data_IF_282856529794
#
_entry.id   IF_282856529794
#
_cell.length_a   1.000
_cell.length_b   1.000
_cell.length_c   1.000
_cell.angle_alpha   90.00
_cell.angle_beta   90.00
_cell.angle_gamma   90.00
#
_symmetry.space_group_name_H-M   'P 1'
#
loop_
_entity.id
_entity.type
_entity.pdbx_description
1 polymer ?
#
# COMPACT_ATOMS: atom_id res chain seq x y z
N UNK A 1 -69.07 -0.99 16.21
CA UNK A 1 -70.10 -1.38 17.08
C UNK A 1 -69.14 -1.83 18.21
N UNK A 2 -70.01 -1.51 19.75
CA UNK A 2 -69.36 -1.97 21.16
C UNK A 2 -68.17 -1.57 21.70
N UNK A 3 -67.85 -1.18 22.92
CA UNK A 3 -68.46 -1.35 24.38
C UNK A 3 -67.46 -0.28 24.58
N UNK A 4 -67.85 -0.34 26.10
CA UNK A 4 -67.19 0.42 27.53
C UNK A 4 -65.76 -0.46 27.83
N UNK A 5 -64.70 0.13 28.95
CA UNK A 5 -65.11 0.82 29.95
C UNK A 5 -63.48 0.93 30.63
N UNK A 6 -63.43 2.14 31.33
CA UNK A 6 -63.88 3.02 32.54
C UNK A 6 -63.79 2.42 33.56
N UNK A 7 -62.03 3.18 34.35
CA UNK A 7 -62.29 3.09 35.83
C UNK A 7 -60.99 4.10 36.59
N UNK A 8 -60.43 4.75 37.21
CA UNK A 8 -60.63 5.02 38.82
C UNK A 8 -58.95 5.02 39.14
N UNK A 9 -58.58 5.50 40.03
CA UNK A 9 -58.54 6.80 40.89
C UNK A 9 -56.92 6.68 41.92
N UNK A 10 -57.03 8.24 42.14
CA UNK A 10 -57.37 9.32 43.16
C UNK A 10 -57.17 8.48 44.73
N UNK A 11 -56.18 9.11 45.81
CA UNK A 11 -55.97 10.24 46.34
C UNK A 11 -54.32 10.28 46.44
N UNK A 12 -53.56 10.97 47.08
CA UNK A 12 -53.53 12.37 47.45
C UNK A 12 -53.33 12.87 49.07
N UNK A 13 -52.73 14.01 49.54
CA UNK A 13 -52.30 14.37 50.93
C UNK A 13 -51.01 13.97 51.51
N UNK A 14 -50.65 14.06 52.22
CA UNK A 14 -50.61 16.02 53.14
C UNK A 14 -50.92 15.74 54.77
N UNK A 15 -50.14 16.53 55.10
CA UNK A 15 -49.20 17.40 55.73
C UNK A 15 -48.83 17.66 57.18
N UNK A 16 -47.44 18.48 57.16
CA UNK A 16 -47.18 19.33 58.57
C UNK A 16 -46.67 19.12 59.72
N UNK A 17 -45.67 19.21 60.62
CA UNK A 17 -45.02 20.74 61.45
C UNK A 17 -45.20 19.97 63.33
N UNK A 18 -44.00 20.39 64.06
CA UNK A 18 -44.63 21.43 65.39
C UNK A 18 -43.73 20.45 66.27
N UNK A 19 -43.32 20.75 67.31
CA UNK A 19 -41.82 21.94 68.18
C UNK A 19 -41.68 21.88 69.05
N UNK A 20 -40.16 21.94 69.28
CA UNK A 20 -39.43 22.49 70.47
C UNK A 20 -40.12 22.15 71.94
N UNK A 21 -39.05 21.34 72.75
CA UNK A 21 -39.11 21.73 74.46
C UNK A 21 -37.59 20.97 74.82
N UNK A 22 -37.39 21.14 75.91
CA UNK A 22 -36.41 21.38 76.49
C UNK A 22 -35.70 20.96 77.97
N UNK A 23 -35.40 20.33 78.72
CA UNK A 23 -34.97 20.47 80.03
C UNK A 23 -33.35 19.91 80.38
N UNK A 24 -33.04 20.17 81.78
CA UNK A 24 -31.56 20.54 82.29
C UNK A 24 -31.73 19.27 83.84
N UNK A 25 -30.37 18.64 83.58
CA UNK A 25 -30.09 18.31 84.89
C UNK A 25 -29.31 17.52 85.15
N UNK A 26 -28.02 17.32 85.46
CA UNK A 26 -26.84 16.62 85.91
C UNK A 26 -27.18 15.18 86.91
N UNK A 27 -26.17 14.04 86.40
CA UNK A 27 -26.50 13.00 87.66
C UNK A 27 -25.31 11.69 88.13
N UNK A 28 -23.83 11.96 87.61
CA UNK A 28 -22.90 10.89 88.15
C UNK A 28 -22.69 9.99 87.22
N UNK A 29 -21.10 9.90 87.33
CA UNK A 29 -20.32 8.73 86.12
C UNK A 29 -20.69 7.39 85.93
N UNK A 30 -20.76 6.77 85.02
CA UNK A 30 -20.29 5.42 84.74
C UNK A 30 -19.16 5.82 83.95
N UNK A 31 -18.53 4.67 83.67
CA UNK A 31 -17.15 4.36 82.59
C UNK A 31 -17.42 3.30 81.75
N UNK A 32 -17.64 3.27 80.16
CA UNK A 32 -18.10 2.61 78.76
C UNK A 32 -17.28 3.23 77.75
N UNK A 33 -16.53 2.78 76.81
CA UNK A 33 -15.85 2.43 75.94
C UNK A 33 -16.10 3.71 75.08
N UNK A 34 -14.60 3.46 74.78
CA UNK A 34 -13.86 4.77 73.95
C UNK A 34 -14.06 4.23 72.89
N UNK A 35 -15.30 5.11 71.74
CA UNK A 35 -15.22 4.76 69.96
C UNK A 35 -14.34 5.63 69.42
N UNK A 36 -13.60 5.33 68.74
CA UNK A 36 -12.55 6.20 67.86
C UNK A 36 -13.11 7.02 67.56
N UNK A 37 -12.12 8.53 67.62
CA UNK A 37 -11.96 9.68 66.97
C UNK A 37 -12.38 10.04 65.68
N UNK A 38 -13.11 10.41 65.01
CA UNK A 38 -12.79 10.83 63.40
C UNK A 38 -11.48 11.59 63.48
N UNK A 39 -10.68 11.67 63.05
CA UNK A 39 -9.24 12.15 62.69
C UNK A 39 -9.63 12.72 61.68
N UNK A 40 -9.53 14.02 60.97
CA UNK A 40 -9.48 14.36 59.68
C UNK A 40 -8.64 13.05 59.07
N UNK A 41 -9.11 11.93 58.18
CA UNK A 41 -8.59 11.11 56.94
C UNK A 41 -7.76 12.34 55.83
N UNK A 42 -6.83 12.52 56.03
CA UNK A 42 -5.69 13.12 54.86
C UNK A 42 -6.32 12.89 53.47
N UNK A 43 -6.88 13.50 52.86
CA UNK A 43 -7.59 12.97 51.16
C UNK A 43 -5.88 12.26 50.80
N UNK A 44 -6.86 11.04 50.43
CA UNK A 44 -5.64 10.03 49.76
C UNK A 44 -5.27 11.18 48.73
N UNK A 45 -3.83 11.05 48.43
CA UNK A 45 -3.05 11.67 47.14
C UNK A 45 -3.46 10.84 46.29
N UNK A 46 -4.30 10.99 45.16
CA UNK A 46 -5.00 10.78 43.88
C UNK A 46 -2.96 11.78 43.61
N UNK A 47 -2.54 10.62 43.50
CA UNK A 47 -1.45 10.91 42.19
C UNK A 47 -2.21 10.04 40.66
N UNK A 48 -2.41 11.47 40.15
CA UNK A 48 -2.94 11.15 38.80
C UNK A 48 -2.11 10.50 38.41
N UNK A 49 -1.87 9.28 37.85
CA UNK A 49 -1.50 8.63 37.31
C UNK A 49 -1.94 9.55 36.16
N UNK A 50 -0.88 10.46 35.23
CA UNK A 50 -0.88 11.05 34.14
C UNK A 50 -0.83 10.04 33.11
N UNK A 51 -2.09 9.64 32.63
CA UNK A 51 -2.32 8.55 31.77
C UNK A 51 -1.07 8.79 30.97
N UNK A 52 -0.37 7.29 30.74
CA UNK A 52 1.32 8.26 29.85
C UNK A 52 0.52 8.84 28.14
N UNK A 53 0.85 9.93 27.73
CA UNK A 53 0.20 10.11 26.37
C UNK A 53 1.32 9.11 25.89
N UNK A 54 0.79 8.20 25.14
CA UNK A 54 1.77 7.80 23.83
C UNK A 54 1.59 8.62 22.92
N UNK A 55 2.93 9.75 23.11
CA UNK A 55 3.60 10.21 22.05
C UNK A 55 3.01 9.33 20.41
N UNK A 56 1.86 8.87 19.66
CA UNK A 56 2.15 8.83 18.63
C UNK A 56 3.42 8.92 17.76
N UNK A 57 4.26 7.87 17.36
CA UNK A 57 5.76 8.46 16.59
C UNK A 57 5.66 9.61 15.59
N UNK A 58 6.01 10.73 15.40
CA UNK A 58 5.78 11.56 14.36
C UNK A 58 6.38 11.01 13.43
N UNK A 59 5.59 11.09 12.28
CA UNK A 59 5.82 10.49 10.98
C UNK A 59 6.89 11.43 10.38
N UNK A 60 8.12 10.77 9.96
CA UNK A 60 8.82 10.99 9.36
C UNK A 60 9.61 12.05 8.12
N UNK A 61 10.17 13.36 8.45
CA UNK A 61 9.55 14.76 7.02
C UNK A 61 10.62 13.84 5.86
N UNK A 62 11.37 12.56 6.03
CA UNK A 62 11.68 11.82 4.91
C UNK A 62 10.61 10.51 4.44
N UNK A 63 9.45 10.79 4.60
CA UNK A 63 8.19 9.65 4.56
C UNK A 63 8.78 9.43 2.71
N UNK A 64 8.87 8.20 2.57
CA UNK A 64 8.67 7.90 1.14
C UNK A 64 7.29 7.63 1.17
N UNK A 65 6.28 8.26 0.26
CA UNK A 65 5.30 8.52 -0.18
C UNK A 65 4.59 7.17 -0.87
N UNK A 66 5.19 6.05 -0.44
CA UNK A 66 5.39 4.63 -1.75
C UNK A 66 4.82 3.48 -0.39
N UNK A 67 5.83 3.37 0.79
CA UNK A 67 5.97 2.66 1.27
C UNK A 67 5.19 2.53 2.63
N UNK A 68 5.73 4.18 3.10
CA UNK A 68 4.93 4.87 4.37
C UNK A 68 6.52 4.97 5.38
N UNK A 69 7.33 4.49 4.73
CA UNK A 69 9.20 4.48 5.27
C UNK A 69 9.89 5.45 5.70
N UNK A 70 10.62 5.97 7.23
CA UNK A 70 11.44 7.43 6.62
C UNK A 70 12.63 7.01 5.92
N UNK A 71 12.55 6.70 4.56
CA UNK A 71 13.94 6.14 3.98
C UNK A 71 14.52 7.33 2.28
N UNK A 72 13.68 7.83 2.38
CA UNK A 72 14.07 9.11 1.33
C UNK A 72 15.26 9.65 1.31
N UNK A 73 16.00 10.07 0.43
CA UNK A 73 17.08 10.86 0.46
C UNK A 73 16.12 12.68 0.74
N UNK A 74 17.90 13.64 1.20
CA UNK A 74 16.82 15.25 1.42
C UNK A 74 16.24 15.69 0.12
N UNK A 75 17.06 15.24 -0.82
CA UNK A 75 17.23 15.66 -2.20
C UNK A 75 15.49 15.20 -2.36
N UNK A 76 15.34 14.20 -2.54
CA UNK A 76 13.87 13.28 -2.78
C UNK A 76 12.62 13.76 -2.43
N UNK A 77 12.88 14.46 -0.88
CA UNK A 77 11.57 14.88 -0.79
C UNK A 77 10.80 15.87 -0.97
N UNK A 78 9.11 15.41 -1.39
CA UNK A 78 8.13 16.10 -1.97
C UNK A 78 8.67 15.79 -3.49
N UNK A 79 9.44 15.15 -3.66
CA UNK A 79 9.81 15.03 -5.23
C UNK A 79 8.98 13.66 -6.55
N UNK A 80 8.59 13.44 -7.40
CA UNK A 80 8.00 12.44 -8.34
C UNK A 80 9.16 11.49 -8.18
N UNK A 81 8.32 10.36 -7.95
CA UNK A 81 8.88 8.71 -7.95
C UNK A 81 9.04 8.62 -9.48
N UNK A 82 9.46 7.19 -9.89
CA UNK A 82 10.30 6.85 -11.23
C UNK A 82 8.91 5.64 -11.42
N UNK A 83 8.42 5.55 -11.92
CA UNK A 83 7.84 4.21 -12.79
C UNK A 83 8.85 3.58 -14.08
N UNK A 84 8.93 1.98 -13.96
CA UNK A 84 10.29 1.57 -14.70
C UNK A 84 9.30 0.54 -15.33
N UNK A 85 9.64 0.40 -16.48
CA UNK A 85 9.03 -0.65 -17.18
C UNK A 85 9.84 -1.92 -17.22
N UNK A 86 10.03 -3.44 -16.84
CA UNK A 86 10.73 -4.16 -16.39
C UNK A 86 9.86 -5.84 -17.01
N UNK A 87 11.03 -5.98 -18.14
CA UNK A 87 10.66 -7.86 -18.26
C UNK A 87 10.58 -8.58 -17.49
N UNK A 88 9.41 -9.34 -17.64
CA UNK A 88 9.47 -10.74 -16.80
C UNK A 88 9.18 -11.83 -17.35
N UNK A 89 9.40 -12.05 -18.59
CA UNK A 89 9.76 -13.25 -19.21
C UNK A 89 10.94 -14.26 -18.63
N UNK A 90 10.72 -15.36 -18.57
CA UNK A 90 11.90 -15.94 -18.08
C UNK A 90 13.29 -16.02 -19.06
N UNK A 91 13.06 -16.04 -20.13
CA UNK A 91 14.45 -16.05 -20.95
C UNK A 91 14.91 -14.45 -20.52
N UNK A 92 14.50 -14.00 -19.62
CA UNK A 92 15.48 -12.52 -20.03
C UNK A 92 15.78 -12.05 -18.22
N UNK A 93 15.36 -13.27 -17.19
CA UNK A 93 15.82 -13.50 -15.92
C UNK A 93 16.95 -14.48 -15.52
N UNK A 94 17.31 -13.71 -14.37
CA UNK A 94 17.44 -12.82 -13.82
C UNK A 94 17.15 -11.40 -13.73
N UNK A 95 16.46 -10.64 -13.42
CA UNK A 95 16.91 -9.10 -14.07
C UNK A 95 17.85 -8.80 -13.09
N UNK A 96 18.19 -7.20 -13.00
CA UNK A 96 18.32 -6.79 -11.96
C UNK A 96 18.01 -5.25 -11.33
N UNK A 97 18.34 -4.68 -10.38
CA UNK A 97 17.71 -3.20 -9.79
C UNK A 97 16.45 -3.58 -9.31
N UNK A 98 15.62 -4.05 -9.49
CA UNK A 98 14.12 -4.65 -8.86
C UNK A 98 14.18 -4.77 -7.86
N UNK A 99 15.27 -5.17 -6.39
CA UNK A 99 15.46 -5.72 -5.22
C UNK A 99 14.97 -4.30 -4.54
N UNK A 100 15.23 -3.05 -5.17
CA UNK A 100 15.39 -1.60 -4.60
C UNK A 100 13.90 -1.07 -5.13
N UNK A 101 13.36 -1.74 -5.83
CA UNK A 101 11.76 -0.92 -6.39
C UNK A 101 10.78 -1.04 -4.60
N UNK A 102 10.15 -0.02 -4.51
CA UNK A 102 9.35 0.03 -3.66
C UNK A 102 7.87 -0.43 -3.61
N UNK A 103 7.46 -0.03 -4.96
CA UNK A 103 5.86 -0.55 -5.49
C UNK A 103 6.03 -1.48 -6.73
N UNK A 104 5.97 -2.74 -6.91
CA UNK A 104 6.34 -3.68 -8.49
C UNK A 104 4.87 -3.83 -8.43
N UNK A 105 4.00 -3.49 -9.59
CA UNK A 105 3.23 -4.52 -10.35
C UNK A 105 3.47 -4.89 -11.21
N UNK A 106 2.64 -6.38 -11.35
CA UNK A 106 2.46 -7.85 -11.74
C UNK A 106 1.66 -7.73 -12.82
N UNK A 107 1.80 -7.52 -14.48
CA UNK A 107 0.20 -7.58 -14.76
C UNK A 107 0.72 -8.41 -16.14
N UNK A 108 -0.39 -9.42 -16.80
CA UNK A 108 -0.25 -10.25 -17.36
C UNK A 108 -0.22 -9.27 -19.26
N UNK A 109 1.32 -9.68 -20.53
CA UNK A 109 0.78 -8.87 -21.13
C UNK A 109 0.65 -10.26 -22.19
N UNK A 110 1.20 -9.99 -23.78
CA UNK A 110 1.29 -10.64 -24.85
C UNK A 110 1.73 -12.34 -24.37
N UNK A 111 0.50 -13.49 -25.26
CA UNK A 111 0.46 -14.57 -24.63
C UNK A 111 0.83 -15.14 -22.90
N UNK A 112 0.04 -14.09 -22.02
CA UNK A 112 -0.04 -14.36 -20.91
C UNK A 112 1.68 -15.08 -19.72
N UNK A 113 2.46 -13.97 -20.70
CA UNK A 113 3.40 -13.69 -19.85
C UNK A 113 3.34 -12.72 -18.76
N UNK A 114 4.06 -12.23 -18.45
CA UNK A 114 4.10 -11.24 -17.15
C UNK A 114 5.29 -9.79 -17.94
N UNK A 115 4.24 -8.89 -16.94
CA UNK A 115 5.86 -7.70 -16.80
C UNK A 115 5.80 -6.74 -15.83
N UNK A 116 6.69 -6.15 -15.54
CA UNK A 116 6.55 -5.65 -14.14
C UNK A 116 7.13 -3.86 -14.48
N UNK A 117 6.13 -3.23 -13.72
CA UNK A 117 6.04 -1.62 -13.34
C UNK A 117 6.71 -1.58 -12.23
N UNK A 118 8.26 -1.55 -12.14
CA UNK A 118 8.86 -0.79 -10.32
C UNK A 118 8.74 0.50 -10.18
N UNK A 119 8.15 0.88 -9.01
CA UNK A 119 8.04 2.24 -9.32
C UNK A 119 9.47 2.29 -8.10
N UNK A 120 10.28 3.64 -7.70
CA UNK A 120 11.11 3.94 -7.05
C UNK A 120 10.54 5.36 -6.35
N UNK A 121 10.45 5.62 -5.24
CA UNK A 121 10.24 6.81 -4.22
C UNK A 121 11.02 7.78 -4.89
N UNK A 122 12.29 7.03 -4.38
CA UNK A 122 13.88 8.20 -4.42
C UNK A 122 14.52 8.34 -5.58
N UNK A 123 14.02 9.28 -6.21
CA UNK A 123 14.42 9.65 -8.37
C UNK A 123 16.05 9.34 -8.27
N UNK A 124 16.53 9.52 -7.00
CA UNK A 124 17.90 10.24 -6.39
C UNK A 124 18.93 8.61 -6.64
N UNK A 125 17.95 7.70 -6.25
CA UNK A 125 18.59 6.40 -5.71
C UNK A 125 18.29 5.06 -6.67
N UNK A 126 17.78 5.58 -7.97
CA UNK A 126 17.27 4.85 -8.74
C UNK A 126 18.45 4.15 -9.52
N UNK A 127 18.35 2.60 -8.75
CA UNK A 127 19.49 1.80 -9.77
C UNK A 127 19.80 1.56 -11.11
N UNK A 128 20.86 0.98 -12.04
CA UNK A 128 20.61 0.39 -13.18
C UNK A 128 19.86 -0.34 -13.06
N UNK A 129 18.80 -0.76 -14.18
CA UNK A 129 17.94 -1.84 -14.13
C UNK A 129 17.97 -2.53 -15.68
N UNK A 130 18.08 -3.55 -15.63
CA UNK A 130 17.41 -4.84 -16.60
C UNK A 130 16.93 -5.68 -16.59
N UNK A 131 16.13 -6.03 -17.75
CA UNK A 131 15.96 -5.74 -18.80
C UNK A 131 14.80 -4.77 -18.56
N UNK A 132 14.40 -3.59 -19.80
CA UNK A 132 13.87 -2.48 -19.63
C UNK A 132 12.55 -3.55 -20.94
N UNK A 133 11.43 -2.82 -20.98
CA UNK A 133 10.66 -3.39 -21.81
C UNK A 133 9.64 -2.45 -22.36
N UNK A 134 8.93 -2.40 -22.76
CA UNK A 134 7.99 -1.59 -24.10
C UNK A 134 6.47 -1.47 -22.55
N UNK A 135 6.43 -0.31 -22.89
CA UNK A 135 4.74 0.33 -22.36
C UNK A 135 3.49 -0.49 -22.94
N UNK A 136 2.48 -0.29 -22.29
CA UNK A 136 1.32 -1.08 -22.86
C UNK A 136 -0.25 -0.02 -21.88
N UNK A 137 -0.97 0.52 -22.57
CA UNK A 137 -1.82 1.15 -21.68
C UNK A 137 -2.39 1.49 -20.31
N UNK A 138 -2.40 0.44 -19.76
CA UNK A 138 -2.94 0.23 -18.95
C UNK A 138 -1.72 0.75 -17.70
N UNK A 139 -0.10 0.25 -17.75
CA UNK A 139 0.83 0.66 -16.84
C UNK A 139 1.02 2.31 -16.74
N UNK A 140 1.13 3.18 -17.64
CA UNK A 140 1.02 4.64 -17.71
C UNK A 140 -0.10 5.23 -17.08
N UNK A 141 -1.42 4.72 -17.16
CA UNK A 141 -2.63 5.19 -16.90
C UNK A 141 -2.77 4.63 -14.71
N UNK A 142 -2.20 3.72 -14.53
CA UNK A 142 -1.96 3.56 -13.14
C UNK A 142 -0.73 4.64 -12.59
N UNK A 143 0.37 4.56 -13.57
CA UNK A 143 1.04 5.80 -12.97
C UNK A 143 1.32 7.12 -12.99
N UNK A 144 0.40 7.45 -14.07
CA UNK A 144 -0.31 9.09 -13.67
C UNK A 144 -1.10 9.13 -12.12
N UNK A 145 -1.45 8.09 -11.23
CA UNK A 145 -1.84 8.49 -10.23
C UNK A 145 -0.36 8.80 -8.76
N UNK A 146 0.57 8.07 -9.70
CA UNK A 146 1.68 8.69 -8.48
C UNK A 146 2.34 9.48 -9.01
N UNK A 147 1.99 10.60 -10.04
CA UNK A 147 2.70 11.67 -10.96
C UNK A 147 4.04 11.18 -11.24
N UNK A 148 4.56 10.20 -11.47
CA UNK A 148 5.58 9.66 -11.36
C UNK A 148 6.87 10.12 -13.20
N UNK A 149 7.82 10.18 -13.06
CA UNK A 149 8.40 10.10 -14.24
C UNK A 149 8.41 8.40 -14.50
N UNK A 150 8.39 7.93 -16.08
CA UNK A 150 7.81 7.01 -16.75
C UNK A 150 8.70 6.62 -18.16
N UNK A 151 9.08 4.68 -17.25
CA UNK A 151 10.49 4.97 -18.07
C UNK A 151 10.08 3.41 -19.10
N UNK A 152 10.26 3.34 -20.31
CA UNK A 152 9.61 2.05 -20.69
C UNK A 152 10.81 2.41 -22.62
N UNK A 153 10.86 1.08 -22.82
CA UNK A 153 11.82 0.59 -24.19
C UNK A 153 10.87 0.41 -25.17
N UNK A 154 9.95 0.83 -26.11
CA UNK A 154 9.21 1.22 -27.04
C UNK A 154 7.45 0.88 -26.44
N UNK A 155 6.80 1.04 -27.40
CA UNK A 155 4.82 1.03 -26.88
C UNK A 155 4.41 -0.10 -27.56
N UNK A 156 2.92 -0.26 -27.43
CA UNK A 156 2.18 -0.28 -28.43
C UNK A 156 1.65 0.44 -29.41
N UNK A 157 2.02 0.71 -30.48
CA UNK A 157 1.86 2.02 -31.42
C UNK A 157 0.48 2.24 -31.50
N UNK A 158 -0.53 1.48 -31.10
CA UNK A 158 -1.97 1.58 -31.53
C UNK A 158 -2.67 2.07 -30.06
N UNK A 159 -1.95 2.32 -29.18
CA UNK A 159 -2.14 3.55 -28.12
C UNK A 159 -1.73 4.98 -27.79
N UNK A 160 -1.15 5.12 -28.96
CA UNK A 160 0.41 6.23 -29.50
C UNK A 160 -1.06 7.56 -29.40
N UNK A 161 -1.84 7.90 -29.75
CA UNK A 161 -2.37 9.18 -28.65
C UNK A 161 -3.46 8.61 -27.12
N UNK A 162 -3.34 8.19 -26.89
CA UNK A 162 -3.67 8.33 -25.21
C UNK A 162 -2.46 7.95 -24.57
N UNK A 163 -1.65 7.73 -25.48
CA UNK A 163 -0.19 7.90 -24.36
C UNK A 163 0.50 9.66 -24.39
N UNK A 164 0.23 9.91 -25.60
CA UNK A 164 0.03 11.45 -25.83
C UNK A 164 -1.10 12.67 -25.00
N UNK A 165 -1.86 11.76 -24.68
CA UNK A 165 -3.31 12.53 -24.17
C UNK A 165 -2.81 12.39 -22.54
N UNK A 166 -2.21 11.47 -22.41
CA UNK A 166 -1.23 11.77 -20.86
C UNK A 166 -0.52 12.76 -20.03
N UNK A 167 0.10 13.63 -21.25
CA UNK A 167 1.13 14.48 -21.00
C UNK A 167 2.24 14.03 -19.64
N UNK A 168 2.66 12.65 -20.21
CA UNK A 168 3.23 12.63 -19.10
C UNK A 168 4.77 12.22 -19.09
N UNK A 169 5.79 12.38 -18.48
CA UNK A 169 7.44 13.11 -18.57
C UNK A 169 7.78 11.59 -19.08
N UNK A 170 7.95 10.72 -20.44
CA UNK A 170 7.88 9.75 -20.66
C UNK A 170 9.61 9.73 -21.39
N UNK A 171 10.22 8.41 -20.79
CA UNK A 171 12.04 8.42 -20.77
C UNK A 171 11.77 7.26 -21.32
N UNK A 172 12.41 7.14 -23.21
CA UNK A 172 12.21 6.64 -24.11
C UNK A 172 13.54 5.74 -24.24
N UNK A 173 13.57 4.48 -24.75
CA UNK A 173 14.80 3.90 -25.04
C UNK A 173 14.95 3.60 -26.36
N UNK A 174 13.84 3.80 -27.40
CA UNK A 174 13.89 3.60 -28.61
C UNK A 174 14.70 4.95 -29.34
N UNK A 175 13.86 6.25 -28.72
CA UNK A 175 14.41 7.65 -29.05
C UNK A 175 15.97 7.79 -28.56
N UNK A 176 16.53 6.78 -27.53
CA UNK A 176 18.04 7.28 -27.39
C UNK A 176 18.15 8.35 -26.00
N UNK A 177 16.91 8.78 -25.06
CA UNK A 177 17.05 9.99 -24.38
C UNK A 177 18.39 9.61 -23.79
N UNK A 178 19.46 10.71 -24.41
CA UNK A 178 20.69 11.10 -23.49
C UNK A 178 21.64 10.38 -22.81
N UNK A 179 21.62 8.95 -23.54
CA UNK A 179 22.69 7.96 -22.95
C UNK A 179 22.03 7.04 -21.53
N UNK A 180 21.02 7.46 -20.77
CA UNK A 180 20.10 6.79 -20.28
C UNK A 180 19.71 5.17 -20.64
N UNK A 181 20.34 4.41 -21.44
CA UNK A 181 19.92 3.91 -22.64
C UNK A 181 20.81 2.97 -23.03
N UNK A 182 21.22 1.48 -22.85
CA UNK A 182 21.94 0.95 -23.74
C UNK A 182 21.80 -0.88 -24.16
N UNK A 183 22.50 -1.29 -24.48
CA UNK A 183 22.61 -2.84 -24.08
C UNK A 183 23.84 -3.62 -23.31
N UNK A 184 23.39 -4.29 -22.23
CA UNK A 184 24.23 -5.22 -21.20
C UNK A 184 25.35 -6.22 -22.25
N UNK A 185 26.23 -6.07 -22.08
CA UNK A 185 27.29 -6.72 -23.02
C UNK A 185 27.64 -8.13 -22.36
N UNK A 186 27.24 -8.09 -20.82
CA UNK A 186 27.73 -9.31 -20.46
C UNK A 186 26.45 -10.34 -20.48
N UNK A 187 25.35 -9.96 -20.10
CA UNK A 187 24.16 -10.63 -20.81
C UNK A 187 24.25 -11.20 -22.27
N UNK A 188 24.46 -9.93 -23.53
CA UNK A 188 24.74 -10.47 -24.55
C UNK A 188 25.79 -11.75 -24.87
N UNK A 189 27.25 -11.28 -24.01
CA UNK A 189 28.03 -12.71 -23.84
C UNK A 189 28.08 -13.71 -23.36
N UNK A 190 26.85 -13.95 -22.39
CA UNK A 190 25.62 -15.09 -21.72
C UNK A 190 24.85 -15.49 -22.56
N UNK A 191 24.29 -15.24 -24.13
CA UNK A 191 23.90 -15.94 -25.16
C UNK A 191 22.07 -15.12 -24.95
N UNK A 192 22.13 -13.81 -24.27
CA UNK A 192 20.67 -13.71 -23.97
C UNK A 192 20.67 -12.73 -25.32
N UNK A 193 18.90 -12.89 -25.99
CA UNK A 193 18.65 -12.45 -27.18
C UNK A 193 18.84 -10.93 -26.83
N UNK A 194 18.79 -9.83 -28.12
CA UNK A 194 19.09 -8.86 -28.02
C UNK A 194 17.69 -7.84 -27.04
N UNK A 195 16.87 -8.05 -27.36
CA UNK A 195 15.68 -7.58 -26.69
C UNK A 195 15.19 -8.00 -24.76
N UNK A 196 16.20 -9.04 -24.50
CA UNK A 196 16.37 -9.19 -23.09
C UNK A 196 17.40 -8.63 -22.68
N UNK A 197 18.13 -7.78 -23.52
CA UNK A 197 19.56 -7.17 -22.54
C UNK A 197 19.78 -5.66 -22.78
N UNK A 198 18.07 -5.05 -23.01
CA UNK A 198 17.90 -3.20 -22.96
C UNK A 198 18.33 -2.57 -21.28
N UNK A 199 19.39 -1.92 -21.01
CA UNK A 199 18.89 -1.77 -19.42
C UNK A 199 18.71 -0.14 -19.77
N UNK A 200 18.17 0.61 -18.63
CA UNK A 200 18.16 2.00 -17.89
C UNK A 200 19.23 2.13 -17.22
N UNK A 201 19.96 3.34 -17.36
CA UNK A 201 21.14 3.43 -15.57
C UNK A 201 19.91 4.77 -15.35
N UNK A 202 19.50 4.15 -14.35
CA UNK A 202 18.88 5.24 -13.05
C UNK A 202 19.64 6.06 -12.26
N UNK A 203 21.09 5.83 -12.50
CA UNK A 203 22.30 6.26 -11.57
C UNK A 203 22.57 7.74 -12.41
N UNK A 204 22.36 7.97 -13.55
CA UNK A 204 22.23 9.34 -14.16
C UNK A 204 21.04 9.87 -14.51
N UNK A 205 20.17 9.53 -13.76
CA UNK A 205 18.69 10.24 -14.28
C UNK A 205 18.73 11.84 -13.56
N UNK A 206 18.85 12.01 -12.33
CA UNK A 206 19.24 13.31 -11.87
C UNK A 206 19.59 14.74 -12.37
N UNK A 207 21.08 13.93 -12.98
CA UNK A 207 21.52 14.83 -14.41
C UNK A 207 20.86 14.97 -15.88
N UNK A 208 20.02 13.43 -15.68
CA UNK A 208 19.30 13.60 -16.72
C UNK A 208 18.18 14.97 -17.04
N UNK A 209 17.24 14.48 -15.79
CA UNK A 209 16.47 15.43 -15.61
C UNK A 209 16.68 16.97 -15.55
N UNK A 210 17.39 17.40 -14.42
CA UNK A 210 18.13 18.88 -14.67
C UNK A 210 18.85 18.98 -16.08
N UNK A 211 19.16 18.63 -16.86
CA UNK A 211 19.52 18.63 -18.39
C UNK A 211 18.39 18.76 -19.25
N UNK A 212 17.47 18.77 -18.89
CA UNK A 212 15.65 18.58 -19.95
C UNK A 212 15.17 19.99 -19.08
N UNK A 213 15.16 20.16 -17.82
CA UNK A 213 14.52 21.37 -16.72
C UNK A 213 12.74 20.39 -16.98
N UNK A 214 13.15 19.12 -16.49
CA UNK A 214 12.22 18.42 -16.22
C UNK A 214 11.31 19.12 -14.93
N UNK A 215 10.12 18.80 -14.20
CA UNK A 215 9.72 19.41 -13.14
C UNK A 215 9.77 18.02 -12.17
N UNK A 216 10.74 18.10 -10.93
CA UNK A 216 10.66 17.11 -9.70
C UNK A 216 9.87 17.48 -9.10
N UNK A 217 9.25 18.32 -8.73
CA UNK A 217 8.31 18.56 -7.39
C UNK A 217 6.88 18.23 -8.25
N UNK A 218 6.71 17.19 -6.65
CA UNK A 218 5.06 16.71 -7.29
C UNK A 218 3.93 17.46 -6.90
N UNK A 219 3.20 16.90 -7.63
CA UNK A 219 1.48 18.17 -7.46
C UNK A 219 0.93 18.53 -6.31
N UNK A 220 0.36 19.56 -5.96
CA UNK A 220 -0.10 19.67 -4.92
C UNK A 220 -1.45 18.80 -4.11
N UNK A 221 -2.06 18.17 -5.05
CA UNK A 221 -2.71 16.27 -4.30
C UNK A 221 -2.04 15.75 -4.37
N UNK A 222 -0.85 15.41 -4.82
CA UNK A 222 0.45 14.11 -4.97
C UNK A 222 1.62 14.26 -3.71
N UNK A 223 1.18 15.38 -3.03
CA UNK A 223 1.97 15.36 -1.35
C UNK A 223 1.77 14.59 -0.40
N UNK A 224 1.12 13.82 -0.20
CA UNK A 224 0.13 12.88 0.56
C UNK A 224 0.89 11.00 0.01
N UNK A 225 0.73 10.41 1.41
CA UNK A 225 1.21 8.84 1.09
C UNK A 225 0.43 8.68 0.03
N UNK A 226 0.86 7.21 -1.11
CA UNK A 226 -0.29 6.81 -2.25
C UNK A 226 -1.06 5.96 -1.64
N UNK A 227 -1.14 5.45 -0.07
CA UNK A 227 -2.16 4.58 0.51
C UNK A 227 -1.85 4.93 1.85
N UNK A 228 -3.12 4.47 2.41
CA UNK A 228 -3.33 4.88 3.92
C UNK A 228 -2.33 4.18 4.53
N UNK A 229 -1.89 4.27 5.50
CA UNK A 229 -0.38 3.25 6.20
C UNK A 229 -1.46 2.92 8.08
N UNK A 230 -0.81 2.16 8.54
CA UNK A 230 -0.89 1.69 9.81
C UNK A 230 0.19 2.51 10.80
N UNK A 231 0.36 2.77 11.97
CA UNK A 231 1.14 3.27 12.78
C UNK A 231 2.27 3.19 12.87
N UNK A 232 3.75 3.71 12.82
CA UNK A 232 5.33 3.66 12.17
C UNK A 232 5.92 2.05 12.67
N UNK A 233 4.71 2.11 13.95
CA UNK A 233 5.70 0.90 15.00
C UNK A 233 4.86 -0.47 14.73
N UNK A 234 3.41 -0.36 13.76
CA UNK A 234 2.48 -1.23 13.50
C UNK A 234 2.72 -2.04 12.30
N UNK A 235 2.33 -3.16 12.38
CA UNK A 235 2.55 -4.52 11.12
C UNK A 235 1.55 -5.40 11.85
N UNK A 236 0.31 -4.76 11.46
CA UNK A 236 -0.53 -5.64 11.51
C UNK A 236 -1.36 -6.99 10.51
N UNK A 237 -1.65 -7.93 11.31
CA UNK A 237 -1.66 -9.03 10.84
C UNK A 237 -3.46 -8.92 10.09
N UNK A 238 -3.90 -9.09 8.76
CA UNK A 238 -5.35 -9.00 8.54
C UNK A 238 -5.72 -9.88 8.76
N UNK A 239 -6.81 -9.80 8.89
CA UNK A 239 -7.89 -10.81 10.15
C UNK A 239 -9.03 -11.36 10.11
N UNK A 240 -9.04 -11.81 8.61
CA UNK A 240 -10.25 -12.53 8.02
C UNK A 240 -9.46 -14.11 7.79
N UNK A 241 -8.32 -14.32 7.54
CA UNK A 241 -7.35 -15.81 7.52
C UNK A 241 -6.51 -15.59 7.73
N UNK A 242 -5.71 -16.87 8.32
CA UNK A 242 -4.32 -16.78 7.80
C UNK A 242 -3.83 -16.95 6.53
N UNK A 243 -2.82 -16.20 6.36
CA UNK A 243 -2.04 -16.91 4.81
C UNK A 243 -0.83 -16.57 5.27
N UNK A 244 0.29 -18.03 4.90
CA UNK A 244 1.79 -18.19 4.43
C UNK A 244 2.12 -18.48 3.61
N UNK A 245 1.24 -18.97 1.90
CA UNK A 245 1.64 -18.82 0.77
C UNK A 245 0.53 -18.45 0.27
N UNK A 246 1.08 -17.94 -0.83
CA UNK A 246 0.01 -17.50 -2.12
C UNK A 246 0.80 -17.96 -3.46
N UNK A 247 -0.44 -18.09 -3.89
CA UNK A 247 0.04 -18.60 -5.28
C UNK A 247 -1.23 -17.97 -6.78
N UNK A 248 0.00 -17.45 -7.39
CA UNK A 248 -1.10 -16.28 -8.87
C UNK A 248 -1.02 -17.00 -10.10
N UNK A 249 -1.62 -17.45 -10.76
CA UNK A 249 -1.65 -18.38 -12.12
C UNK A 249 -2.01 -17.21 -13.02
N UNK A 250 -0.93 -16.62 -14.02
CA UNK A 250 -1.49 -15.77 -15.04
C UNK A 250 -1.33 -16.21 -16.40
N UNK A 251 -1.40 -17.43 -16.53
CA UNK A 251 -1.74 -18.18 -17.39
C UNK A 251 -0.39 -18.96 -18.62
N UNK A 252 0.58 -18.31 -18.54
CA UNK A 252 1.73 -18.94 -19.11
C UNK A 252 2.85 -18.73 -17.69
N UNK A 253 2.75 -18.10 -17.20
CA UNK A 253 3.55 -17.84 -16.00
C UNK A 253 2.93 -18.02 -14.70
N UNK A 254 3.54 -18.40 -13.55
CA UNK A 254 2.73 -18.37 -12.04
C UNK A 254 3.80 -17.31 -11.46
N UNK A 255 3.59 -16.71 -10.58
CA UNK A 255 4.05 -16.07 -8.92
C UNK A 255 3.54 -16.70 -7.86
N UNK A 256 4.83 -17.21 -7.27
CA UNK A 256 4.22 -17.64 -5.81
C UNK A 256 4.99 -16.72 -4.49
N UNK A 257 4.57 -16.60 -3.44
CA UNK A 257 4.63 -16.04 -2.35
C UNK A 257 4.59 -16.98 -0.80
N UNK A 258 5.90 -16.87 -0.05
CA UNK A 258 5.79 -17.52 0.93
C UNK A 258 6.07 -16.77 2.15
N UNK A 259 6.12 -16.59 3.13
CA UNK A 259 5.86 -15.75 4.16
C UNK A 259 7.11 -16.19 4.89
N UNK A 260 8.19 -15.36 4.87
CA UNK A 260 9.36 -15.03 6.01
C UNK A 260 9.19 -14.97 7.41
N UNK A 261 8.94 -15.37 8.29
CA UNK A 261 8.34 -14.76 9.55
C UNK A 261 10.12 -14.10 10.25
N UNK A 262 11.20 -14.52 10.25
CA UNK A 262 12.22 -13.78 10.54
C UNK A 262 12.54 -12.60 9.52
N UNK A 263 12.06 -12.14 7.91
CA UNK A 263 12.37 -10.88 7.56
C UNK A 263 11.00 -10.18 7.89
N UNK A 264 9.67 -10.69 8.51
CA UNK A 264 8.38 -10.13 8.12
C UNK A 264 7.73 -9.85 6.62
N UNK A 265 8.63 -10.75 5.88
CA UNK A 265 8.11 -10.34 4.18
C UNK A 265 7.64 -11.57 3.98
N UNK A 266 7.06 -11.39 2.93
CA UNK A 266 6.34 -12.53 1.47
C UNK A 266 7.67 -12.65 0.79
N UNK A 267 8.06 -13.78 0.86
CA UNK A 267 9.41 -14.03 -0.66
C UNK A 267 8.79 -14.09 -1.52
N UNK A 268 9.13 -13.85 -3.01
CA UNK A 268 8.67 -13.87 -4.32
C UNK A 268 9.47 -15.24 -4.98
N UNK A 269 8.86 -16.07 -5.72
CA UNK A 269 9.00 -17.37 -6.89
C UNK A 269 8.20 -16.66 -8.01
N UNK A 270 8.88 -17.14 -9.13
CA UNK A 270 8.52 -16.91 -10.63
C UNK A 270 8.58 -18.54 -11.36
N UNK A 271 7.59 -18.70 -11.99
CA UNK A 271 7.48 -20.55 -11.98
C UNK A 271 8.30 -21.19 -11.13
N UNK A 272 7.82 -21.59 -9.85
CA UNK A 272 8.34 -22.13 -9.11
C UNK A 272 9.86 -22.24 -8.55
N UNK A 273 10.85 -20.95 -8.99
CA UNK A 273 12.12 -20.48 -8.86
C UNK A 273 11.72 -19.23 -7.91
N UNK A 274 12.41 -19.27 -6.78
CA UNK A 274 13.14 -17.58 -5.92
C UNK A 274 13.48 -16.91 -7.59
N UNK A 275 12.80 -15.92 -7.01
CA UNK A 275 12.95 -14.86 -7.91
C UNK A 275 14.23 -13.93 -7.20
N UNK A 276 15.13 -13.57 -8.20
CA UNK A 276 16.59 -12.63 -7.35
C UNK A 276 16.98 -11.92 -8.00
N UNK A 277 17.26 -10.77 -7.74
CA UNK A 277 18.13 -9.50 -8.22
C UNK A 277 19.31 -9.94 -7.82
N UNK A 278 19.93 -10.11 -9.68
CA UNK A 278 21.21 -10.50 -10.28
C UNK A 278 22.56 -9.71 -9.40
N UNK A 279 22.26 -8.44 -9.09
CA UNK A 279 23.01 -7.64 -8.40
C UNK A 279 23.45 -7.37 -7.07
N UNK A 280 22.16 -8.29 -6.14
CA UNK A 280 22.65 -8.38 -4.69
C UNK A 280 22.68 -9.86 -4.50
N UNK A 281 22.03 -10.35 -5.35
CA UNK A 281 21.90 -11.98 -5.04
C UNK A 281 20.99 -12.35 -4.25
N UNK A 282 19.91 -11.42 -3.64
CA UNK A 282 18.74 -11.52 -3.06
C UNK A 282 17.52 -11.88 -3.84
N UNK A 283 16.83 -12.43 -2.81
CA UNK A 283 15.26 -12.67 -3.32
C UNK A 283 14.60 -11.61 -3.10
N UNK A 284 13.79 -11.55 -3.74
CA UNK A 284 12.49 -10.49 -4.12
C UNK A 284 11.38 -10.86 -2.59
N UNK A 285 11.18 -9.78 -1.30
CA UNK A 285 10.58 -9.90 -0.19
C UNK A 285 9.60 -8.45 -0.19
N UNK A 286 8.69 -8.55 0.41
CA UNK A 286 7.49 -7.58 0.26
C UNK A 286 6.77 -8.09 1.73
N UNK A 287 6.64 -6.75 2.26
CA UNK A 287 5.88 -6.62 2.99
C UNK A 287 3.98 -6.35 2.91
N UNK A 288 4.14 -6.17 2.29
CA UNK A 288 2.43 -6.19 1.13
C UNK A 288 2.34 -6.92 -0.16
N UNK A 289 1.49 -7.95 0.02
CA UNK A 289 1.02 -8.30 -1.52
C UNK A 289 -0.78 -8.50 -1.71
N UNK A 290 -0.56 -7.40 -3.03
CA UNK A 290 -2.10 -7.13 -3.06
C UNK A 290 -2.59 -8.49 -4.56
N UNK A 291 -3.56 -9.11 -5.14
CA UNK A 291 -3.97 -9.66 -5.82
C UNK A 291 -5.26 -8.72 -6.16
N UNK A 292 -5.08 -8.23 -7.28
CA UNK A 292 -6.08 -7.21 -7.73
C UNK A 292 -6.78 -8.10 -8.82
N UNK A 293 -8.30 -8.64 -9.17
CA UNK A 293 -9.03 -9.83 -9.67
C UNK A 293 -9.69 -8.53 -10.84
N UNK A 294 -9.36 -8.52 -12.05
CA UNK A 294 -9.82 -7.52 -12.99
C UNK A 294 -10.28 -8.71 -14.50
N UNK A 295 -11.12 -7.92 -15.12
CA UNK A 295 -11.16 -8.64 -16.34
C UNK A 295 -9.98 -8.19 -17.33
N UNK A 296 -9.58 -9.16 -18.20
CA UNK A 296 -8.56 -9.26 -19.08
C UNK A 296 -8.95 -10.15 -20.27
N UNK A 297 -8.66 -9.16 -21.19
CA UNK A 297 -9.08 -10.14 -22.27
C UNK A 297 -8.25 -9.78 -23.61
N UNK A 298 -8.10 -10.65 -24.96
CA UNK A 298 -7.30 -10.62 -26.14
C UNK A 298 -7.84 -9.33 -26.77
N UNK A 299 -7.16 -8.15 -27.13
CA UNK A 299 -7.56 -7.02 -27.89
C UNK A 299 -7.32 -7.49 -29.74
N UNK A 300 -6.47 -8.17 -29.65
CA UNK A 300 -6.22 -8.09 -31.51
C UNK A 300 -5.22 -9.40 -31.79
N UNK A 301 -5.02 -9.48 -32.64
CA UNK A 301 -4.38 -10.70 -33.09
C UNK A 301 -2.67 -10.75 -33.20
N UNK A 302 -2.23 -9.70 -32.24
CA UNK A 302 -0.88 -9.70 -31.82
C UNK A 302 -0.72 -10.17 -30.88
N UNK A 303 -2.24 -10.37 -29.89
CA UNK A 303 -2.34 -10.75 -28.46
C UNK A 303 -1.88 -10.41 -27.64
N UNK A 304 -1.67 -8.50 -28.17
CA UNK A 304 -2.57 -7.41 -27.03
C UNK A 304 -3.27 -7.83 -26.12
N UNK A 305 -3.52 -7.23 -24.71
CA UNK A 305 -4.31 -7.02 -23.93
C UNK A 305 -5.10 -5.86 -23.79
N UNK A 306 -6.81 -6.51 -23.98
CA UNK A 306 -7.50 -5.20 -23.38
C UNK A 306 -7.46 -5.44 -21.37
N UNK A 307 -7.23 -4.38 -20.66
CA UNK A 307 -7.49 -4.69 -19.43
C UNK A 307 -8.10 -3.74 -18.79
N UNK A 308 -9.16 -4.12 -18.02
CA UNK A 308 -9.79 -3.04 -16.75
C UNK A 308 -8.60 -2.78 -15.51
N UNK A 309 -8.31 -1.61 -15.96
CA UNK A 309 -6.85 -0.53 -14.42
C UNK A 309 -7.69 0.12 -13.81
N UNK A 310 -8.96 0.54 -13.83
CA UNK A 310 -9.64 1.70 -12.70
C UNK A 310 -10.34 0.90 -11.72
N UNK A 311 -11.49 -0.11 -12.50
CA UNK A 311 -11.98 -1.02 -11.34
C UNK A 311 -13.26 -0.36 -11.54
N UNK A 312 -13.88 -0.40 -10.06
CA UNK A 312 -14.81 -0.40 -9.60
C UNK A 312 -15.54 -0.58 -8.22
N UNK A 313 -16.33 -0.06 -7.47
CA UNK A 313 -17.09 -0.64 -5.87
C UNK A 313 -16.97 -2.35 -5.91
N UNK A 314 -17.41 -2.81 -7.18
CA UNK A 314 -17.70 -4.11 -6.87
C UNK A 314 -16.18 -5.06 -7.41
N UNK A 315 -15.37 -4.23 -7.47
CA UNK A 315 -13.93 -4.94 -8.44
C UNK A 315 -13.54 -5.85 -7.08
N UNK A 316 -13.06 -7.40 -6.98
CA UNK A 316 -12.27 -8.00 -5.89
C UNK A 316 -10.88 -7.88 -5.74
N UNK A 317 -10.41 -7.96 -4.54
CA UNK A 317 -8.88 -8.25 -4.39
C UNK A 317 -8.75 -8.82 -2.86
N UNK A 318 -7.65 -9.29 -3.04
CA UNK A 318 -6.50 -9.58 -1.87
C UNK A 318 -5.87 -9.06 -1.10
N UNK A 319 -6.00 -7.99 0.29
CA UNK A 319 -5.17 -7.68 0.11
C UNK A 319 -4.14 -8.47 1.53
N UNK A 320 -2.63 -9.03 1.68
CA UNK A 320 -2.16 -10.69 2.46
C UNK A 320 -0.50 -9.73 3.10
N UNK A 321 -0.40 -10.05 4.28
CA UNK A 321 0.40 -8.70 5.20
C UNK A 321 0.67 -9.61 6.24
N UNK A 322 1.91 -9.49 6.94
CA UNK A 322 2.68 -10.56 7.94
C UNK A 322 1.88 -11.87 8.66
N UNK A 323 1.73 -12.66 7.78
CA UNK A 323 1.12 -14.09 8.07
C UNK A 323 -0.55 -14.10 8.06
N UNK A 324 -1.44 -13.04 7.42
CA UNK A 324 -2.49 -13.12 7.14
C UNK A 324 -3.17 -12.62 6.02
N UNK A 325 -4.42 -12.73 5.37
CA UNK A 325 -5.36 -12.03 4.16
C UNK A 325 -6.88 -11.73 4.57
N UNK A 326 -6.94 -10.80 4.05
CA UNK A 326 -8.07 -10.14 4.37
C UNK A 326 -8.71 -9.88 2.77
N UNK A 327 -10.14 -10.24 2.60
CA UNK A 327 -10.58 -9.80 1.17
C UNK A 327 -10.55 -8.29 1.20
N UNK A 328 -10.61 -7.56 -0.21
CA UNK A 328 -10.75 -5.93 -0.40
C UNK A 328 -11.53 -5.99 -1.40
N UNK A 329 -12.26 -4.56 -1.57
CA UNK A 329 -12.32 -4.05 -3.00
C UNK A 329 -10.91 -3.01 -3.60
N UNK A 330 -11.34 -2.51 -4.50
CA UNK A 330 -10.18 -1.71 -5.12
C UNK A 330 -10.71 -1.07 -6.38
N UNK A 331 -9.87 0.12 -6.30
CA UNK A 331 -10.43 1.05 -7.21
C UNK A 331 -9.48 2.46 -7.76
N UNK A 332 -9.76 3.16 -9.16
CA UNK A 332 -9.16 4.76 -9.08
C UNK A 332 -10.66 5.25 -9.23
N UNK A 333 -10.56 6.83 -9.43
CA UNK A 333 -12.08 7.42 -9.83
C UNK A 333 -12.13 7.52 -11.33
N UNK A 334 -12.94 6.67 -11.91
CA UNK A 334 -13.38 6.44 -13.16
C UNK A 334 -13.30 7.98 -14.04
N UNK A 335 -12.30 7.23 -15.20
CA UNK A 335 -11.71 8.89 -15.92
C UNK A 335 -11.09 9.63 -15.78
N UNK A 336 -10.20 9.41 -14.66
CA UNK A 336 -9.50 9.87 -14.25
C UNK A 336 -8.06 9.00 -13.87
N UNK A 337 -6.95 9.08 -14.50
CA UNK A 337 -5.75 8.47 -14.70
C UNK A 337 -4.89 8.92 -13.45
N UNK A 338 -4.77 10.36 -13.24
CA UNK A 338 -4.50 10.87 -12.09
C UNK A 338 -4.92 10.37 -10.98
N UNK A 339 -6.29 9.88 -10.24
CA UNK A 339 -6.04 9.62 -9.51
C UNK A 339 -5.54 8.47 -8.54
N UNK A 340 -5.08 8.25 -7.46
CA UNK A 340 -4.92 7.26 -6.38
C UNK A 340 -5.80 5.95 -6.89
N UNK A 341 -5.01 4.56 -7.10
CA UNK A 341 -5.76 3.49 -6.91
C UNK A 341 -5.60 3.40 -5.68
N UNK A 342 -6.98 2.87 -5.09
CA UNK A 342 -7.45 2.86 -3.60
C UNK A 342 -8.13 1.24 -3.26
N UNK A 343 -7.14 1.01 -2.24
CA UNK A 343 -8.38 0.22 -1.64
C UNK A 343 -8.88 0.10 -0.27
N UNK A 344 -10.10 -0.45 -0.55
CA UNK A 344 -10.93 -0.76 0.73
C UNK A 344 -11.73 -2.48 1.30
N UNK A 345 -11.57 -1.86 2.91
CA UNK A 345 -11.98 -2.96 3.58
C UNK A 345 -13.26 -3.61 3.30
N UNK A 346 -13.92 -4.79 3.95
CA UNK A 346 -14.62 -5.35 3.84
C UNK A 346 -15.91 -4.37 4.08
N UNK A 347 -15.79 -3.14 5.00
CA UNK A 347 -16.76 -2.72 5.18
C UNK A 347 -17.03 -1.33 4.45
N UNK A 348 -15.85 -0.95 3.25
CA UNK A 348 -16.20 -0.29 2.97
C UNK A 348 -15.12 1.35 2.73
N UNK A 349 -14.69 0.93 3.93
CA UNK A 349 -13.48 1.85 4.56
C UNK A 349 -12.44 2.35 3.63
N UNK A 350 -11.55 3.30 3.33
CA UNK A 350 -10.07 3.18 3.00
C UNK A 350 -9.12 2.54 3.62
N UNK A 351 -8.50 1.14 3.30
CA UNK A 351 -7.87 0.14 3.82
C UNK A 351 -6.29 1.33 4.45
N UNK A 352 -6.12 1.28 5.76
CA UNK A 352 -4.60 0.50 6.35
C UNK A 352 -3.58 -0.54 5.75
N UNK A 353 -2.43 0.04 5.60
CA UNK A 353 -1.38 -0.97 5.29
C UNK A 353 0.06 -0.89 5.64
N UNK A 354 0.09 -2.30 5.80
CA UNK A 354 1.82 -2.09 6.49
C UNK A 354 2.91 -1.36 6.16
N UNK A 355 3.31 -0.84 6.64
CA UNK A 355 4.68 -0.01 6.36
C UNK A 355 5.43 -0.80 5.52
N UNK A 356 6.15 -0.67 4.15
CA UNK A 356 6.96 -1.68 3.60
C UNK A 356 6.94 -1.56 2.26
N UNK A 357 7.64 -2.07 1.58
CA UNK A 357 7.75 -2.68 0.07
C UNK A 357 6.23 -3.70 0.13
N UNK A 358 5.66 -3.18 -1.27
CA UNK A 358 4.38 -3.57 -1.73
C UNK A 358 4.43 -4.12 -3.37
N UNK A 359 3.91 -5.43 -3.54
CA UNK A 359 3.77 -6.38 -4.64
C UNK A 359 2.52 -6.23 -4.75
N UNK A 360 1.84 -5.90 -6.34
CA UNK A 360 0.83 -5.36 -6.71
C UNK A 360 0.31 -6.77 -7.83
N UNK A 361 -0.80 -7.47 -8.01
CA UNK A 361 -0.93 -7.98 -9.53
C UNK A 361 -2.24 -8.01 -9.66
N UNK A 362 -2.13 -7.09 -10.98
CA UNK A 362 -3.34 -7.33 -11.74
C UNK A 362 -3.79 -8.29 -12.18
N UNK A 363 -4.61 -9.17 -12.08
CA UNK A 363 -4.38 -10.79 -12.92
C UNK A 363 -6.44 -11.00 -13.09
N UNK A 364 -6.30 -11.86 -13.69
CA UNK A 364 -7.85 -12.57 -13.80
C UNK A 364 -8.85 -12.69 -12.45
N UNK A 365 -9.76 -12.98 -12.75
CA UNK A 365 -10.65 -13.61 -11.68
C UNK A 365 -10.63 -15.50 -11.35
N UNK A 366 -10.58 -15.25 -9.87
CA UNK A 366 -10.21 -16.57 -9.70
C UNK A 366 -9.43 -17.37 -10.12
N UNK A 367 -7.89 -16.61 -10.52
CA UNK A 367 -6.78 -17.58 -10.78
C UNK A 367 -5.66 -17.12 -9.23
N UNK A 368 -6.09 -16.82 -7.92
CA UNK A 368 -5.29 -16.72 -6.96
C UNK A 368 -5.24 -18.12 -6.14
N UNK A 369 -4.47 -18.76 -5.54
CA UNK A 369 -4.85 -19.47 -4.22
C UNK A 369 -3.91 -19.47 -3.20
N UNK A 370 -4.74 -19.38 -1.80
CA UNK A 370 -4.24 -18.82 -0.54
C UNK A 370 -3.88 -19.64 0.18
N UNK A 371 -3.00 -20.69 1.29
CA UNK A 371 -2.74 -21.23 2.49
C UNK A 371 -2.02 -20.75 3.24
#
# INVERSE_FOLDING_TARGET
MVTNMRLKRVMLIAAVMVMAGAFTGCGKKEEKPEQPKIEKEEEPKTEKTVGKVVEEPEIPANQNLLTGLGDLSEEAIGKRPVAVMVNNVEKAMPQYGIGQADIIFEIPVEGDVTRFMALYGDYTKVPKICPIRSCRYYFPAISQGFDAFYVNWGIDETVSDYLNSLNMDQIEGITNTGGLFGRDQDKRNQGYALEHTGYFDGTQLPSYIESKGLRTDLKEDKKGPAFSFNGMEEQIKPASSDCTSVQIDFGSQSAAFTYDTEKMQYLKQINGNPQMDAVTGEQLGFTNVFVLETEISVKDDVGHKNLDWDGGADTKGYYISNGGMQPITWSKEEGKEDSYLTFYDESGNVLNINRGKSYIALNYKDKATFQ
#
